data_IF_951876910445
#
_entry.id   IF_951876910445
#
_cell.length_a   1.000
_cell.length_b   1.000
_cell.length_c   1.000
_cell.angle_alpha   90.00
_cell.angle_beta   90.00
_cell.angle_gamma   90.00
#
_symmetry.space_group_name_H-M   'P 1'
#
loop_
_entity.id
_entity.type
_entity.pdbx_description
1 polymer ?
#
# COMPACT_ATOMS: atom_id res chain seq x y z
N UNK A 1 -9.05 17.02 29.12
CA UNK A 1 -9.28 17.92 27.68
C UNK A 1 -8.95 17.37 26.59
N UNK A 2 -10.31 17.10 25.67
CA UNK A 2 -10.07 16.81 24.38
C UNK A 2 -8.77 17.31 23.26
N UNK A 3 -8.16 16.26 22.78
CA UNK A 3 -6.64 17.32 21.94
C UNK A 3 -7.24 17.46 20.49
N UNK A 4 -7.76 19.50 20.79
CA UNK A 4 -7.86 19.97 19.11
C UNK A 4 -6.81 19.19 17.96
N UNK A 5 -7.24 19.57 16.77
CA UNK A 5 -6.67 18.84 15.24
C UNK A 5 -5.53 20.13 14.85
N UNK A 6 -5.57 21.30 15.62
CA UNK A 6 -4.93 22.16 15.51
C UNK A 6 -3.80 22.31 17.13
N UNK A 7 -3.28 21.67 17.53
CA UNK A 7 -2.60 21.62 18.68
C UNK A 7 -1.40 21.12 18.33
N UNK A 8 -0.20 21.60 18.73
CA UNK A 8 1.34 21.30 18.04
C UNK A 8 1.88 20.31 19.28
N UNK A 9 1.13 20.61 20.65
CA UNK A 9 1.90 19.68 21.48
C UNK A 9 2.09 20.35 22.54
N UNK A 10 3.98 21.09 21.71
CA UNK A 10 4.50 21.96 22.60
C UNK A 10 5.13 24.03 22.29
N UNK A 11 3.89 23.70 21.66
CA UNK A 11 3.28 25.56 21.31
C UNK A 11 2.25 25.80 20.75
N UNK A 12 1.55 26.95 20.96
CA UNK A 12 0.63 27.29 20.88
C UNK A 12 0.36 27.11 18.72
N UNK A 13 -1.10 26.87 18.71
CA UNK A 13 -1.45 26.74 17.11
C UNK A 13 -1.68 28.10 16.43
N UNK A 14 -2.25 28.10 14.81
CA UNK A 14 -1.94 29.32 14.30
C UNK A 14 -2.96 30.11 14.37
N UNK A 15 -4.53 29.65 14.67
CA UNK A 15 -5.24 30.55 15.79
C UNK A 15 -5.28 31.06 16.89
N UNK A 16 -3.98 30.89 17.46
CA UNK A 16 -3.38 31.23 18.83
C UNK A 16 -3.05 32.87 18.69
N UNK A 17 -2.09 32.81 17.29
CA UNK A 17 -1.43 34.00 17.01
C UNK A 17 -2.54 34.47 16.29
N UNK A 18 -3.37 34.26 15.19
CA UNK A 18 -4.04 35.12 14.51
C UNK A 18 -5.31 35.92 15.64
N UNK A 19 -5.92 35.02 16.38
CA UNK A 19 -7.49 35.37 17.16
C UNK A 19 -7.51 35.72 18.92
N UNK A 20 -5.89 35.27 18.77
CA UNK A 20 -5.55 35.65 20.24
C UNK A 20 -6.13 34.82 21.34
N UNK A 21 -6.82 33.50 20.69
CA UNK A 21 -7.48 32.48 21.42
C UNK A 21 -6.64 32.06 23.07
N UNK A 22 -7.17 32.96 23.99
CA UNK A 22 -6.91 32.54 25.89
C UNK A 22 -7.01 30.98 25.99
N UNK A 23 -8.47 30.24 25.58
CA UNK A 23 -9.32 29.41 25.90
C UNK A 23 -9.76 28.57 24.86
N UNK A 24 -9.00 27.46 24.54
CA UNK A 24 -9.29 26.50 23.00
C UNK A 24 -10.77 26.13 23.08
N UNK A 25 -11.18 26.01 24.17
CA UNK A 25 -12.63 25.14 24.23
C UNK A 25 -13.63 26.22 24.27
N UNK A 26 -13.49 27.61 24.01
CA UNK A 26 -14.59 28.69 23.91
C UNK A 26 -13.99 29.22 22.49
N UNK A 27 -13.15 29.19 21.71
CA UNK A 27 -12.67 29.06 20.54
C UNK A 27 -13.40 28.70 19.31
N UNK A 28 -14.06 29.92 18.48
CA UNK A 28 -14.73 29.24 17.16
C UNK A 28 -13.72 28.28 16.19
N UNK A 29 -12.62 28.51 16.07
CA UNK A 29 -11.68 27.16 15.79
C UNK A 29 -11.38 25.71 16.59
N UNK A 30 -12.05 25.77 17.41
CA UNK A 30 -11.88 24.46 18.49
C UNK A 30 -12.67 22.94 17.85
N UNK A 31 -11.71 22.08 17.08
CA UNK A 31 -11.82 21.38 16.64
C UNK A 31 -11.38 19.60 17.39
N UNK A 32 -12.31 19.39 18.09
CA UNK A 32 -11.09 18.11 18.98
C UNK A 32 -11.71 16.43 18.06
N UNK A 33 -10.34 16.08 18.47
CA UNK A 33 -10.59 14.41 17.94
C UNK A 33 -11.79 14.01 19.10
N UNK A 34 -12.68 13.44 18.47
CA UNK A 34 -13.34 12.27 19.47
C UNK A 34 -12.78 10.88 19.60
N UNK A 35 -12.48 10.37 18.31
CA UNK A 35 -11.52 9.14 18.47
C UNK A 35 -10.34 9.04 18.49
N UNK A 36 -9.00 8.35 18.78
CA UNK A 36 -8.03 8.08 18.44
C UNK A 36 -7.98 7.03 18.11
N UNK A 37 -7.31 6.34 16.50
CA UNK A 37 -7.61 5.14 16.29
C UNK A 37 -6.56 4.43 15.69
N UNK A 38 -5.17 3.65 16.63
CA UNK A 38 -4.20 3.34 15.66
C UNK A 38 -4.49 2.38 15.11
N UNK A 39 -3.84 1.94 13.50
CA UNK A 39 -3.34 1.03 12.42
C UNK A 39 -1.67 0.72 12.76
N UNK A 40 -1.81 -1.00 13.05
CA UNK A 40 -0.54 -1.72 12.86
C UNK A 40 -0.51 -2.35 11.54
N UNK A 41 0.12 -1.60 10.36
CA UNK A 41 0.33 -2.54 8.99
C UNK A 41 2.24 -2.15 8.93
N UNK A 42 2.48 -3.03 8.95
CA UNK A 42 4.23 -3.10 8.90
C UNK A 42 4.80 -4.17 7.42
N UNK A 43 4.04 -5.21 7.15
CA UNK A 43 4.55 -5.51 5.94
C UNK A 43 3.37 -6.39 5.09
N UNK A 44 3.54 -7.24 3.94
CA UNK A 44 4.65 -6.84 2.95
C UNK A 44 3.96 -5.17 2.32
N UNK A 45 5.00 -4.78 1.05
CA UNK A 45 4.81 -3.26 0.68
C UNK A 45 3.54 -3.56 0.01
N UNK A 46 3.29 -4.68 -0.86
CA UNK A 46 1.81 -4.56 -1.28
C UNK A 46 0.69 -4.54 -0.74
N UNK A 47 0.72 -5.49 1.01
CA UNK A 47 -0.31 -5.29 1.67
C UNK A 47 -0.58 -3.79 2.26
N UNK A 48 0.42 -3.16 2.69
CA UNK A 48 0.48 -1.56 3.09
C UNK A 48 -0.31 -1.00 1.89
N UNK A 49 0.23 -1.21 0.97
CA UNK A 49 -0.63 -0.64 -0.56
C UNK A 49 -1.70 -1.03 -0.75
N UNK A 50 -2.40 -1.99 -0.41
CA UNK A 50 -3.71 -2.29 -0.76
C UNK A 50 -4.59 -2.04 0.62
N UNK A 51 -3.84 -2.39 1.86
CA UNK A 51 -4.91 -1.51 3.88
C UNK A 51 -5.02 -0.49 2.93
N UNK A 52 -4.27 0.84 1.89
CA UNK A 52 -4.70 2.25 2.11
C UNK A 52 -6.30 2.37 2.45
N UNK A 53 -7.14 1.50 1.42
CA UNK A 53 -8.77 1.29 1.35
C UNK A 53 -9.41 2.14 2.49
N UNK A 54 -8.86 1.22 3.28
CA UNK A 54 -9.33 1.31 5.19
C UNK A 54 -9.55 2.19 5.83
N UNK A 55 -8.07 3.18 5.32
CA UNK A 55 -8.25 4.65 5.66
C UNK A 55 -9.67 5.57 5.71
N UNK A 56 -10.02 5.76 4.29
CA UNK A 56 -10.92 6.14 4.36
C UNK A 56 -12.76 5.31 4.66
N UNK A 57 -12.72 4.31 4.83
CA UNK A 57 -13.84 3.55 5.37
C UNK A 57 -13.57 3.67 6.55
N UNK A 58 -12.11 4.15 7.53
CA UNK A 58 -12.40 4.67 8.79
C UNK A 58 -12.87 5.92 8.65
N UNK A 59 -12.54 6.54 8.13
CA UNK A 59 -12.71 8.35 8.16
C UNK A 59 -14.46 8.12 7.60
N UNK A 60 -14.84 7.55 7.38
CA UNK A 60 -16.42 7.48 7.07
C UNK A 60 -17.17 6.87 8.11
N UNK A 61 -16.74 6.30 8.81
CA UNK A 61 -17.40 5.34 10.30
C UNK A 61 -17.41 6.30 11.25
N UNK A 62 -15.82 6.94 11.60
CA UNK A 62 -15.34 7.98 12.61
C UNK A 62 -14.97 9.62 11.61
N UNK A 63 -15.45 10.26 11.59
CA UNK A 63 -15.23 11.01 11.02
C UNK A 63 -14.34 12.46 11.62
N UNK A 64 -14.43 11.84 13.00
CA UNK A 64 -13.78 13.12 13.93
C UNK A 64 -12.78 12.56 14.45
N UNK A 65 -12.23 11.39 13.86
CA UNK A 65 -11.42 10.35 14.71
C UNK A 65 -10.11 10.94 14.12
N UNK A 66 -8.74 10.87 15.15
CA UNK A 66 -7.07 10.76 14.94
C UNK A 66 -7.01 9.85 14.43
N UNK A 67 -6.65 9.44 13.02
CA UNK A 67 -6.02 8.11 12.48
C UNK A 67 -4.47 8.62 12.48
N UNK A 68 -3.35 7.24 13.49
CA UNK A 68 -2.13 7.56 13.56
C UNK A 68 -2.14 5.26 12.89
N UNK A 69 -1.20 5.74 11.73
CA UNK A 69 -0.51 4.48 11.14
C UNK A 69 0.71 4.05 11.29
N UNK A 70 1.28 3.26 11.73
CA UNK A 70 2.77 2.55 12.44
C UNK A 70 3.10 1.48 11.31
N UNK A 71 3.81 1.84 10.26
CA UNK A 71 4.59 0.84 8.92
C UNK A 71 6.05 0.96 9.14
N UNK A 72 6.59 0.44 8.46
CA UNK A 72 7.92 0.18 8.20
C UNK A 72 8.42 1.16 7.23
N UNK A 73 9.68 1.67 7.26
CA UNK A 73 10.25 2.85 7.24
C UNK A 73 9.75 2.78 5.70
N UNK A 74 10.01 1.63 4.65
CA UNK A 74 9.94 1.26 3.65
C UNK A 74 8.91 1.13 2.79
N UNK A 75 7.78 0.88 3.58
CA UNK A 75 6.47 1.44 3.31
C UNK A 75 5.69 2.78 3.44
N UNK A 76 6.65 3.75 4.17
CA UNK A 76 6.32 5.14 4.36
C UNK A 76 5.60 5.68 3.52
N UNK A 77 6.01 5.87 2.54
CA UNK A 77 5.76 6.46 0.95
C UNK A 77 4.37 5.82 1.07
N UNK A 78 4.03 5.03 0.55
CA UNK A 78 2.12 4.55 0.26
C UNK A 78 1.42 5.20 1.49
N UNK A 79 1.81 5.59 2.64
CA UNK A 79 0.60 6.31 3.27
C UNK A 79 0.71 8.10 3.26
N UNK A 80 1.75 8.87 2.74
CA UNK A 80 2.20 9.70 2.77
C UNK A 80 1.49 10.55 1.55
N UNK A 81 0.89 11.68 2.04
CA UNK A 81 -0.15 12.51 1.42
C UNK A 81 -1.47 11.95 1.49
N UNK A 82 -1.87 10.50 2.00
CA UNK A 82 -3.59 10.42 1.97
C UNK A 82 -4.11 11.05 3.17
N UNK A 83 -4.91 11.87 2.32
CA UNK A 83 -5.79 13.00 3.28
C UNK A 83 -6.90 11.83 4.14
N UNK A 84 -6.78 10.74 5.04
CA UNK A 84 -7.61 10.21 5.69
C UNK A 84 -6.60 9.59 6.96
N UNK A 85 -5.17 9.48 6.61
CA UNK A 85 -4.37 9.15 7.43
C UNK A 85 -3.90 11.08 8.49
N UNK A 86 -4.14 11.08 9.89
CA UNK A 86 -3.54 12.47 10.06
C UNK A 86 -2.14 12.14 10.76
N UNK A 87 -1.66 11.35 11.00
CA UNK A 87 -0.09 10.77 11.35
C UNK A 87 0.25 9.55 11.16
N UNK A 88 1.38 9.41 10.39
CA UNK A 88 2.12 8.10 9.91
C UNK A 88 3.63 8.30 10.69
N UNK A 89 3.32 6.67 11.30
CA UNK A 89 4.86 6.49 12.45
C UNK A 89 5.32 5.41 11.82
N UNK A 90 7.28 5.55 11.75
CA UNK A 90 7.89 4.61 10.61
C UNK A 90 8.27 3.63 12.16
N UNK A 91 7.86 2.41 11.77
CA UNK A 91 8.49 0.85 13.06
C UNK A 91 10.07 1.67 13.43
N UNK A 92 10.47 2.13 14.53
CA UNK A 92 11.46 1.83 15.08
C UNK A 92 11.37 1.96 16.97
N UNK A 93 11.99 2.10 17.31
CA UNK A 93 12.21 2.23 18.81
C UNK A 93 11.81 2.62 19.83
N UNK A 94 11.85 4.15 19.06
CA UNK A 94 11.63 5.82 19.48
C UNK A 94 9.75 5.89 19.14
N UNK A 95 9.55 5.44 18.09
CA UNK A 95 8.13 5.43 17.73
C UNK A 95 6.85 4.61 18.62
N UNK A 96 8.03 3.38 18.80
CA UNK A 96 7.13 2.06 19.67
C UNK A 96 6.70 2.78 21.26
N UNK A 97 8.12 3.53 21.49
CA UNK A 97 8.20 3.84 22.86
C UNK A 97 7.66 5.01 23.08
N UNK A 98 6.85 6.00 22.30
CA UNK A 98 5.77 7.21 21.95
C UNK A 98 4.56 6.47 21.95
N UNK A 99 4.17 5.65 21.36
CA UNK A 99 2.82 5.07 21.33
C UNK A 99 2.62 4.00 22.39
N UNK A 100 3.29 3.59 23.00
CA UNK A 100 3.40 2.93 24.11
C UNK A 100 2.77 3.72 25.34
N UNK A 101 3.16 4.75 25.22
CA UNK A 101 2.35 5.65 26.12
C UNK A 101 1.34 6.49 25.85
N UNK A 102 1.11 6.41 24.68
CA UNK A 102 -0.07 6.83 24.13
C UNK A 102 -1.27 5.67 24.49
N UNK A 103 -2.94 6.43 25.14
CA UNK A 103 -4.03 6.04 24.86
C UNK A 103 -4.51 5.62 23.33
N UNK A 104 -5.23 4.81 22.69
CA UNK A 104 -6.15 4.93 22.13
C UNK A 104 -7.87 4.31 22.20
N UNK A 105 -8.18 4.91 21.51
CA UNK A 105 -9.81 4.05 21.47
C UNK A 105 -10.04 3.01 20.69
N UNK A 106 -9.33 3.26 19.54
CA UNK A 106 -9.21 1.76 18.74
C UNK A 106 -7.79 0.93 18.39
N UNK A 107 -7.63 0.20 18.76
CA UNK A 107 -6.65 -0.34 18.09
C UNK A 107 -6.63 -1.69 16.71
N UNK A 108 -6.21 -0.98 15.71
CA UNK A 108 -6.46 -2.42 14.71
C UNK A 108 -4.96 -3.02 14.25
N UNK A 109 -4.49 -4.25 14.38
CA UNK A 109 -3.81 -4.80 13.94
C UNK A 109 -3.98 -5.75 12.60
N UNK A 110 -3.50 -5.48 11.78
CA UNK A 110 -3.70 -6.01 10.33
C UNK A 110 -2.63 -7.15 10.15
N UNK A 111 -1.33 -7.09 10.62
CA UNK A 111 -0.52 -8.18 10.56
C UNK A 111 -0.25 -9.46 11.65
N UNK A 112 -0.11 -10.61 11.19
CA UNK A 112 0.27 -12.08 12.35
C UNK A 112 1.94 -11.98 12.43
N UNK A 113 2.50 -11.30 12.28
CA UNK A 113 4.20 -11.32 12.46
C UNK A 113 4.09 -11.27 13.88
N UNK A 114 5.57 -11.59 14.66
CA UNK A 114 5.60 -11.64 16.26
C UNK A 114 5.20 -9.75 16.43
N UNK A 115 6.36 -8.32 15.55
CA UNK A 115 6.41 -7.97 15.74
C UNK A 115 5.57 -6.70 15.65
N UNK A 116 4.32 -7.32 15.03
CA UNK A 116 2.80 -6.57 15.23
C UNK A 116 1.92 -6.72 16.42
N UNK A 117 2.26 -8.44 16.31
CA UNK A 117 1.27 -9.09 17.38
C UNK A 117 1.54 -8.62 18.98
N UNK A 118 2.89 -8.44 18.90
CA UNK A 118 3.09 -8.04 20.30
C UNK A 118 3.58 -6.45 20.87
N UNK A 119 3.24 -6.13 19.85
CA UNK A 119 3.38 -4.19 19.73
C UNK A 119 1.57 -4.03 20.52
N UNK A 120 0.85 -4.89 19.47
CA UNK A 120 -0.66 -4.57 19.89
C UNK A 120 -1.15 -4.74 21.29
N UNK A 121 -0.78 -5.97 21.46
CA UNK A 121 -0.35 -6.54 23.60
C UNK A 121 0.13 -5.79 23.87
N UNK A 122 1.23 -4.69 23.77
CA UNK A 122 2.14 -3.90 24.19
C UNK A 122 1.42 -2.22 24.23
N UNK A 123 0.49 -2.01 23.17
CA UNK A 123 0.00 -0.74 23.02
C UNK A 123 -1.59 -0.48 24.15
N UNK A 124 -1.76 0.62 24.61
CA UNK A 124 -2.91 0.80 25.49
C UNK A 124 -4.32 1.28 24.51
N UNK A 125 -5.12 0.86 24.50
CA UNK A 125 -6.40 1.18 23.51
C UNK A 125 -7.50 0.44 24.18
N UNK A 126 -8.94 1.43 24.34
CA UNK A 126 -10.06 0.61 24.87
C UNK A 126 -10.40 -0.77 24.08
N UNK A 127 -10.61 -0.58 23.01
CA UNK A 127 -10.88 -1.50 22.19
C UNK A 127 -9.72 -2.15 21.12
N UNK A 128 -9.72 -3.76 20.70
CA UNK A 128 -8.83 -3.89 20.17
C UNK A 128 -9.37 -5.20 19.23
N UNK A 129 -8.71 -4.94 17.67
CA UNK A 129 -9.30 -5.74 16.55
C UNK A 129 -8.17 -6.34 15.51
N UNK A 130 -8.23 -7.20 14.81
CA UNK A 130 -7.21 -8.10 14.29
C UNK A 130 -6.82 -8.79 15.28
N UNK A 131 -5.40 -8.64 14.66
CA UNK A 131 -4.52 -9.80 15.46
C UNK A 131 -3.55 -9.26 16.61
N UNK A 132 -3.71 -10.30 18.13
CA UNK A 132 -2.89 -9.76 18.67
C UNK A 132 -1.94 -11.41 18.77
N UNK A 133 -1.18 -11.43 20.37
CA UNK A 133 0.19 -12.00 20.49
C UNK A 133 -0.70 -13.44 21.41
N UNK A 134 -0.31 -14.51 21.50
CA UNK A 134 -1.00 -15.12 22.75
C UNK A 134 0.06 -14.86 23.66
N UNK A 135 -0.16 -15.67 24.93
CA UNK A 135 0.84 -16.09 26.45
C UNK A 135 1.76 -16.87 25.83
N UNK A 136 1.75 -17.81 24.99
CA UNK A 136 2.55 -18.71 24.53
C UNK A 136 3.29 -18.65 23.24
N UNK A 137 2.87 -17.11 23.01
CA UNK A 137 4.05 -16.84 22.13
C UNK A 137 3.14 -16.63 20.09
N UNK A 138 1.91 -17.45 19.83
CA UNK A 138 1.52 -17.57 18.59
C UNK A 138 0.69 -16.52 18.50
N UNK A 139 0.36 -15.81 17.36
CA UNK A 139 -0.61 -14.70 16.58
C UNK A 139 -2.09 -15.28 17.35
N UNK A 140 -3.29 -14.58 17.37
CA UNK A 140 -4.55 -15.40 17.92
C UNK A 140 -5.59 -14.04 17.37
N UNK A 141 -6.30 -14.07 17.06
CA UNK A 141 -7.48 -12.91 16.60
C UNK A 141 -7.69 -12.48 18.13
N UNK A 142 -7.83 -11.29 18.02
CA UNK A 142 -8.77 -10.38 19.00
C UNK A 142 -9.97 -10.03 19.32
N UNK A 143 -10.72 -10.32 18.19
CA UNK A 143 -11.95 -9.95 17.71
C UNK A 143 -13.16 -10.97 16.70
N UNK A 144 -14.07 -11.13 16.59
CA UNK A 144 -15.38 -11.88 15.31
C UNK A 144 -14.78 -11.78 14.57
N UNK A 145 -14.61 -10.23 13.98
CA UNK A 145 -14.34 -10.22 12.38
C UNK A 145 -12.68 -10.97 12.13
N UNK A 146 -11.47 -10.62 12.49
CA UNK A 146 -10.59 -11.32 12.71
C UNK A 146 -10.55 -13.18 12.71
N UNK A 147 -11.20 -13.67 13.13
CA UNK A 147 -11.38 -15.00 13.00
C UNK A 147 -11.53 -15.84 11.99
N UNK A 148 -12.44 -15.36 10.89
CA UNK A 148 -12.54 -16.25 9.49
C UNK A 148 -11.28 -16.02 8.77
N UNK A 149 -10.96 -14.89 8.90
CA UNK A 149 -9.15 -14.98 8.28
C UNK A 149 -7.73 -15.71 8.84
N UNK A 150 -8.15 -15.41 10.17
CA UNK A 150 -7.22 -16.21 11.24
C UNK A 150 -7.42 -18.00 10.82
N UNK A 151 -8.76 -18.41 10.42
CA UNK A 151 -9.12 -19.95 10.52
C UNK A 151 -8.72 -20.24 8.61
N UNK A 152 -8.84 -19.37 7.86
CA UNK A 152 -8.20 -19.29 6.49
C UNK A 152 -6.75 -19.12 6.49
N UNK A 153 -5.83 -18.87 7.32
CA UNK A 153 -4.43 -19.27 7.43
C UNK A 153 -4.21 -20.38 8.20
N UNK A 154 -4.64 -21.09 8.91
CA UNK A 154 -4.39 -22.34 9.17
C UNK A 154 -5.13 -23.63 8.31
N UNK A 155 -5.96 -23.50 7.49
CA UNK A 155 -6.39 -24.13 6.91
C UNK A 155 -5.66 -24.26 5.44
N UNK A 156 -4.58 -24.90 5.08
CA UNK A 156 -3.93 -24.75 4.02
C UNK A 156 -4.31 -24.90 2.49
N UNK A 157 -5.75 -25.90 2.94
CA UNK A 157 -6.10 -26.41 1.37
C UNK A 157 -7.92 -26.05 1.39
N UNK A 158 -8.78 -25.92 3.09
CA UNK A 158 -9.73 -25.73 2.71
C UNK A 158 -10.44 -24.42 2.81
N UNK A 159 -10.34 -23.77 3.65
CA UNK A 159 -10.93 -22.16 3.35
C UNK A 159 -10.22 -21.36 3.26
N UNK A 160 -8.75 -21.21 2.20
CA UNK A 160 -8.37 -20.48 1.47
C UNK A 160 -8.49 -20.80 0.43
N UNK A 161 -8.83 -22.09 -0.38
CA UNK A 161 -9.47 -22.07 -2.38
C UNK A 161 -11.22 -22.20 -1.73
N UNK A 162 -11.55 -21.84 -1.18
CA UNK A 162 -13.15 -21.58 -1.26
C UNK A 162 -13.25 -20.51 -0.21
N UNK A 163 -12.27 -19.37 -0.35
CA UNK A 163 -12.62 -18.29 0.09
C UNK A 163 -12.89 -17.11 -1.33
N UNK A 164 -14.13 -16.44 -1.26
CA UNK A 164 -14.50 -15.38 -2.28
C UNK A 164 -14.13 -14.09 -1.87
N UNK A 165 -13.76 -14.22 -0.88
CA UNK A 165 -13.84 -12.69 -0.67
C UNK A 165 -12.59 -11.61 -0.62
N UNK A 166 -12.60 -10.37 -1.75
CA UNK A 166 -11.38 -9.83 -1.65
C UNK A 166 -10.27 -9.42 -0.41
N UNK A 167 -9.37 -9.44 -0.31
CA UNK A 167 -8.63 -8.52 0.67
C UNK A 167 -8.82 -7.19 1.14
N UNK A 168 -9.43 -6.42 0.72
CA UNK A 168 -9.97 -5.29 1.17
C UNK A 168 -11.26 -5.69 1.90
N UNK A 169 -12.10 -6.88 1.28
CA UNK A 169 -13.22 -7.12 1.72
C UNK A 169 -13.19 -7.52 3.27
N UNK A 170 -12.02 -8.63 3.47
CA UNK A 170 -11.11 -9.29 4.44
C UNK A 170 -10.38 -7.90 5.87
N UNK A 171 -9.80 -7.42 5.20
CA UNK A 171 -9.14 -6.07 6.38
C UNK A 171 -10.69 -5.16 6.64
N UNK A 172 -11.42 -4.89 6.06
CA UNK A 172 -12.34 -4.38 6.59
C UNK A 172 -13.51 -4.59 7.29
N UNK A 173 -13.70 -6.40 7.47
CA UNK A 173 -14.06 -7.13 8.27
C UNK A 173 -12.91 -7.35 9.17
N UNK A 174 -12.15 -7.57 9.41
CA UNK A 174 -11.30 -7.17 10.33
C UNK A 174 -11.53 -5.93 11.05
N UNK A 175 -11.38 -5.18 10.60
CA UNK A 175 -11.16 -3.62 11.20
C UNK A 175 -12.98 -3.13 11.78
N UNK A 176 -13.79 -4.52 11.80
CA UNK A 176 -15.07 -4.34 12.04
C UNK A 176 -15.75 -2.94 11.24
N UNK A 177 -15.20 -2.49 10.21
CA UNK A 177 -15.74 -1.69 9.44
C UNK A 177 -16.27 -1.88 8.22
N UNK A 178 -17.56 -0.97 8.07
CA UNK A 178 -18.58 -1.30 6.42
C UNK A 178 -17.65 -1.03 5.48
N UNK A 179 -17.33 -2.30 4.50
CA UNK A 179 -16.71 -2.25 2.86
C UNK A 179 -17.43 -1.53 2.24
N UNK A 180 -17.34 -0.20 1.19
CA UNK A 180 -18.36 0.00 0.22
C UNK A 180 -17.52 0.48 -1.24
N UNK A 181 -16.82 -0.70 -1.01
CA UNK A 181 -15.86 -0.45 -2.72
C UNK A 181 -14.53 0.72 -2.30
N UNK A 182 -14.73 1.26 -1.89
CA UNK A 182 -13.17 1.54 -1.25
C UNK A 182 -11.90 1.44 -1.68
N UNK A 183 -11.15 2.09 -2.82
CA UNK A 183 -10.64 1.73 -3.25
C UNK A 183 -8.94 1.95 -2.84
N UNK A 184 -7.88 1.37 -3.03
CA UNK A 184 -6.45 1.74 -2.27
C UNK A 184 -6.09 3.02 -3.09
N UNK A 185 -5.09 3.83 -2.48
CA UNK A 185 -4.69 4.90 -2.94
C UNK A 185 -3.62 5.39 -2.63
N UNK A 186 -2.61 5.51 -3.47
CA UNK A 186 -1.10 6.46 -3.37
C UNK A 186 -1.42 8.22 -3.98
N UNK A 187 -0.81 8.85 -3.33
CA UNK A 187 -0.27 9.75 -3.21
C UNK A 187 0.52 10.48 -4.06
N UNK A 188 0.70 11.15 -5.44
CA UNK A 188 2.01 11.57 -5.81
C UNK A 188 2.01 12.35 -6.36
N UNK A 189 2.96 13.46 -6.06
CA UNK A 189 3.01 14.86 -6.09
C UNK A 189 3.24 14.86 -7.35
N UNK A 190 2.13 15.90 -7.97
CA UNK A 190 1.99 16.24 -9.59
C UNK A 190 2.71 16.64 -10.13
N UNK A 191 3.93 18.02 -9.54
CA UNK A 191 4.87 18.39 -9.87
C UNK A 191 5.98 17.78 -9.89
N UNK A 192 6.36 16.77 -9.12
CA UNK A 192 7.50 15.79 -9.21
C UNK A 192 7.01 14.36 -9.62
N UNK A 193 6.24 14.41 -10.39
CA UNK A 193 5.58 13.20 -11.01
C UNK A 193 5.46 13.72 -12.36
N UNK A 194 5.34 15.06 -12.64
CA UNK A 194 5.31 15.65 -14.00
C UNK A 194 7.20 15.85 -14.72
N UNK A 195 7.36 16.25 -13.71
CA UNK A 195 9.35 16.30 -13.45
C UNK A 195 9.73 14.82 -13.74
N UNK A 196 9.45 13.94 -13.28
CA UNK A 196 9.98 12.62 -13.76
C UNK A 196 9.37 12.01 -15.35
N UNK A 197 8.32 12.22 -15.28
CA UNK A 197 7.94 11.89 -17.22
C UNK A 197 8.48 12.90 -17.87
N UNK A 198 8.59 14.28 -17.61
CA UNK A 198 9.13 14.92 -18.72
C UNK A 198 11.06 14.81 -19.09
N UNK A 199 11.13 14.28 -17.76
CA UNK A 199 13.01 13.83 -17.53
C UNK A 199 13.10 12.38 -18.39
N UNK A 200 12.30 11.23 -17.76
CA UNK A 200 12.32 10.18 -18.53
C UNK A 200 11.94 10.32 -20.48
N UNK A 201 11.06 10.59 -20.44
CA UNK A 201 10.49 11.06 -21.84
C UNK A 201 11.45 11.68 -23.09
N UNK A 202 12.37 12.91 -21.93
CA UNK A 202 13.25 13.24 -22.90
C UNK A 202 14.91 12.34 -23.30
N UNK A 203 15.18 11.78 -21.54
CA UNK A 203 16.38 10.68 -21.74
C UNK A 203 16.19 9.36 -23.05
N UNK A 204 14.79 8.97 -23.16
CA UNK A 204 14.45 8.03 -23.64
C UNK A 204 14.10 7.91 -25.58
N UNK A 205 13.80 9.69 -25.97
CA UNK A 205 13.24 10.11 -26.89
C UNK A 205 11.94 9.84 -27.01
N UNK A 206 11.32 9.75 -26.05
CA UNK A 206 9.70 8.90 -25.51
C UNK A 206 8.46 10.42 -26.54
N UNK A 207 7.86 10.16 -27.32
CA UNK A 207 6.56 10.68 -27.22
C UNK A 207 5.34 10.88 -27.02
N UNK A 208 4.49 11.47 -26.95
CA UNK A 208 2.84 11.53 -26.58
C UNK A 208 2.13 10.58 -27.57
N UNK A 209 2.78 10.22 -28.56
CA UNK A 209 2.15 9.24 -29.59
C UNK A 209 2.45 7.91 -28.87
N UNK A 210 3.49 7.48 -28.45
CA UNK A 210 3.85 6.27 -28.18
C UNK A 210 3.06 5.80 -27.35
N UNK A 211 2.46 4.59 -26.65
CA UNK A 211 1.84 3.61 -26.28
C UNK A 211 3.08 2.85 -25.24
N UNK A 212 2.93 3.31 -23.40
CA UNK A 212 3.38 2.46 -22.92
C UNK A 212 3.05 1.42 -22.38
N UNK A 213 3.86 0.20 -22.11
CA UNK A 213 3.61 -0.88 -21.56
C UNK A 213 4.65 -1.18 -20.76
N UNK A 214 4.48 -1.29 -19.10
CA UNK A 214 5.38 -2.00 -18.05
C UNK A 214 4.88 -3.44 -17.75
N UNK A 215 5.87 -3.58 -18.02
CA UNK A 215 6.44 -4.86 -17.30
C UNK A 215 6.89 -5.52 -16.38
N UNK A 216 6.94 -5.96 -15.22
CA UNK A 216 7.13 -6.27 -13.99
C UNK A 216 7.26 -8.02 -14.18
N UNK A 217 8.63 -7.81 -14.25
CA UNK A 217 9.12 -9.54 -14.51
C UNK A 217 9.55 -10.22 -13.37
N UNK A 218 9.19 -10.08 -11.98
CA UNK A 218 9.54 -9.88 -10.89
C UNK A 218 8.34 -10.40 -9.89
N UNK A 219 8.90 -11.24 -8.98
CA UNK A 219 8.20 -11.80 -7.65
C UNK A 219 8.71 -11.37 -6.55
N UNK A 220 9.78 -11.26 -6.44
CA UNK A 220 10.91 -11.72 -5.08
C UNK A 220 11.12 -12.93 -4.93
N UNK A 221 12.35 -13.18 -4.20
CA UNK A 221 12.78 -14.41 -4.00
C UNK A 221 11.76 -15.61 -3.14
N UNK A 222 10.63 -15.25 -2.16
CA UNK A 222 9.85 -15.43 -1.27
C UNK A 222 8.84 -16.55 -1.65
N UNK A 223 8.19 -16.14 -2.69
CA UNK A 223 6.72 -16.83 -4.55
C UNK A 223 7.76 -16.81 -5.22
N UNK A 224 8.96 -18.06 -5.48
CA UNK A 224 9.51 -17.97 -7.20
C UNK A 224 8.48 -18.18 -7.78
N UNK A 225 6.96 -19.09 -8.04
CA UNK A 225 6.60 -19.86 -9.04
C UNK A 225 5.02 -18.36 -8.77
N UNK A 226 5.29 -17.74 -8.69
CA UNK A 226 4.42 -16.02 -9.32
C UNK A 226 5.02 -15.59 -10.63
N UNK A 227 6.13 -15.92 -10.82
CA UNK A 227 6.57 -15.74 -11.92
C UNK A 227 6.30 -16.03 -13.28
N UNK A 228 5.75 -15.17 -14.58
CA UNK A 228 5.64 -15.72 -15.47
C UNK A 228 7.09 -16.47 -16.23
N UNK A 229 7.20 -17.38 -17.93
CA UNK A 229 7.97 -18.01 -18.16
C UNK A 229 8.74 -16.41 -18.89
N UNK A 230 10.22 -16.65 -19.02
CA UNK A 230 10.88 -15.99 -19.90
C UNK A 230 10.61 -15.97 -21.42
N UNK A 231 10.69 -16.67 -21.45
CA UNK A 231 10.11 -17.15 -23.11
C UNK A 231 8.50 -16.97 -23.14
N UNK A 232 7.73 -16.72 -22.68
CA UNK A 232 6.53 -15.87 -22.50
C UNK A 232 6.40 -14.53 -22.26
N UNK A 233 7.78 -14.09 -21.99
CA UNK A 233 8.13 -12.23 -21.56
C UNK A 233 8.66 -11.93 -23.41
N UNK A 234 9.46 -13.25 -23.65
CA UNK A 234 10.24 -12.50 -25.18
C UNK A 234 9.06 -12.61 -26.10
N UNK A 235 7.98 -13.89 -25.66
CA UNK A 235 6.93 -13.75 -27.13
C UNK A 235 6.17 -12.61 -26.99
N UNK A 236 5.62 -12.42 -25.63
CA UNK A 236 4.93 -11.15 -25.70
C UNK A 236 5.40 -9.58 -26.18
N UNK A 237 6.45 -9.49 -25.80
CA UNK A 237 7.37 -8.50 -26.11
C UNK A 237 7.53 -7.95 -27.37
N UNK A 238 7.68 -9.22 -28.34
CA UNK A 238 8.06 -9.27 -29.71
C UNK A 238 6.41 -9.11 -30.58
N UNK A 239 5.28 -9.29 -29.94
CA UNK A 239 4.26 -9.14 -30.55
C UNK A 239 3.64 -7.66 -30.27
N UNK A 240 3.93 -7.52 -28.55
CA UNK A 240 3.57 -5.92 -28.29
C UNK A 240 4.43 -4.97 -29.74
N UNK A 241 5.79 -5.17 -30.16
CA UNK A 241 6.90 -4.62 -30.72
C UNK A 241 6.15 -4.23 -32.43
N UNK A 242 5.28 -5.16 -32.48
CA UNK A 242 4.69 -5.20 -33.87
C UNK A 242 4.19 -3.71 -34.51
N UNK A 243 3.51 -3.25 -33.10
CA UNK A 243 2.90 -1.82 -33.40
C UNK A 243 4.22 -0.75 -32.83
N UNK A 244 4.43 -0.11 -34.18
CA UNK A 244 5.82 0.96 -33.44
C UNK A 244 5.72 2.50 -32.57
N UNK A 245 4.41 2.33 -32.61
CA UNK A 245 3.94 3.52 -31.22
C UNK A 245 4.63 2.38 -30.02
N UNK A 246 4.37 1.30 -29.60
CA UNK A 246 4.50 0.61 -28.50
C UNK A 246 6.26 0.92 -27.92
N UNK A 247 6.01 1.01 -26.90
CA UNK A 247 7.52 1.30 -25.59
C UNK A 247 7.32 0.36 -24.76
N UNK A 248 8.25 -0.43 -24.47
CA UNK A 248 8.32 -1.28 -23.36
C UNK A 248 9.27 -1.16 -22.15
N UNK A 249 8.62 -1.43 -20.98
CA UNK A 249 9.48 -0.87 -19.74
C UNK A 249 9.73 -1.96 -18.95
N UNK A 250 10.70 -2.88 -19.08
CA UNK A 250 11.17 -3.90 -17.89
C UNK A 250 11.38 -3.22 -16.74
N UNK A 251 11.17 -3.83 -15.64
CA UNK A 251 11.35 -3.63 -14.82
C UNK A 251 11.25 -4.89 -13.50
N UNK A 252 12.14 -4.75 -12.23
CA UNK A 252 12.22 -5.92 -11.49
C UNK A 252 13.32 -5.58 -10.80
N UNK A 253 13.50 -6.32 -9.68
CA UNK A 253 14.67 -6.15 -8.64
C UNK A 253 16.03 -6.61 -8.84
N UNK A 254 17.19 -6.69 -8.19
CA UNK A 254 18.05 -7.06 -8.93
C UNK A 254 18.21 -8.48 -9.20
N UNK A 255 17.33 -9.58 -8.46
CA UNK A 255 17.28 -11.21 -8.83
C UNK A 255 16.69 -10.83 -9.94
N UNK A 256 15.79 -10.34 -11.26
CA UNK A 256 15.24 -10.36 -11.95
C UNK A 256 16.28 -9.62 -13.11
N UNK A 257 17.64 -8.98 -13.12
CA UNK A 257 18.54 -8.38 -13.86
C UNK A 257 19.03 -8.98 -14.97
N UNK A 258 19.26 -10.13 -14.62
CA UNK A 258 19.66 -11.34 -15.34
C UNK A 258 18.38 -11.41 -16.90
N UNK A 259 17.41 -11.86 -16.21
CA UNK A 259 16.44 -12.27 -16.93
C UNK A 259 15.64 -10.90 -17.72
N UNK A 260 15.98 -9.79 -17.38
CA UNK A 260 15.78 -8.97 -18.05
C UNK A 260 16.86 -8.04 -19.14
N UNK A 261 18.05 -8.56 -18.94
CA UNK A 261 19.14 -8.79 -20.26
C UNK A 261 18.82 -9.92 -20.89
N UNK A 262 18.25 -11.04 -20.55
CA UNK A 262 18.09 -11.84 -21.61
C UNK A 262 16.85 -11.76 -22.66
N UNK A 263 16.11 -10.82 -22.33
CA UNK A 263 14.80 -10.77 -22.65
C UNK A 263 14.87 -9.01 -23.43
N UNK A 264 16.02 -8.50 -23.33
CA UNK A 264 16.19 -7.44 -24.28
C UNK A 264 17.06 -8.06 -25.10
N UNK A 265 18.18 -8.65 -24.59
CA UNK A 265 18.67 -8.77 -26.22
C UNK A 265 17.87 -9.96 -27.32
N UNK A 266 16.96 -10.54 -26.47
CA UNK A 266 16.82 -11.67 -27.41
C UNK A 266 15.66 -10.78 -28.22
N UNK A 267 15.30 -9.61 -28.63
CA UNK A 267 14.16 -9.08 -28.97
C UNK A 267 14.96 -7.43 -29.66
N UNK A 268 16.44 -7.26 -29.49
CA UNK A 268 17.26 -6.62 -29.89
C UNK A 268 16.83 -5.08 -30.53
N UNK A 269 15.90 -4.48 -29.60
CA UNK A 269 14.92 -3.52 -30.26
C UNK A 269 15.50 -2.11 -29.30
N UNK A 270 15.72 -0.98 -29.87
CA UNK A 270 15.53 0.26 -28.93
C UNK A 270 14.89 0.98 -28.53
N UNK A 271 13.04 0.17 -28.82
CA UNK A 271 12.04 0.37 -28.35
C UNK A 271 11.98 0.25 -26.97
N UNK A 272 12.61 -1.38 -26.36
CA UNK A 272 12.80 -1.76 -24.94
C UNK A 272 13.42 -0.88 -24.06
N UNK A 273 12.87 -0.68 -22.70
CA UNK A 273 13.74 0.37 -21.68
C UNK A 273 14.12 -0.82 -20.40
N UNK A 274 15.29 -1.06 -20.42
CA UNK A 274 15.86 -1.72 -18.90
C UNK A 274 15.71 -0.71 -18.08
N UNK A 275 14.69 -1.21 -16.77
CA UNK A 275 14.82 -0.06 -15.58
C UNK A 275 14.65 -0.96 -14.09
N UNK A 276 15.37 -2.15 -14.80
CA UNK A 276 15.50 -2.67 -13.46
C UNK A 276 16.65 -2.43 -12.69
N UNK A 277 16.51 -2.76 -11.37
CA UNK A 277 17.52 -1.47 -9.95
C UNK A 277 17.45 -0.11 -10.21
N UNK A 278 16.94 0.44 -10.93
CA UNK A 278 17.34 1.81 -11.38
C UNK A 278 16.61 3.03 -10.69
N UNK A 279 15.43 2.54 -9.98
CA UNK A 279 14.72 3.80 -9.11
C UNK A 279 14.06 3.53 -7.76
N UNK A 280 14.10 4.01 -6.83
CA UNK A 280 13.79 3.92 -5.52
C UNK A 280 12.09 3.55 -6.23
N UNK A 281 11.83 3.46 -4.42
CA UNK A 281 10.12 2.85 -4.69
C UNK A 281 9.09 4.11 -4.98
N UNK A 282 9.38 5.29 -4.51
CA UNK A 282 8.75 6.38 -5.02
C UNK A 282 8.99 6.80 -6.66
N UNK A 283 9.77 6.59 -7.03
CA UNK A 283 10.34 6.36 -8.72
C UNK A 283 9.71 5.68 -9.33
N UNK A 284 9.83 4.35 -8.95
CA UNK A 284 8.93 3.42 -9.14
C UNK A 284 7.09 3.64 -9.22
N UNK A 285 6.72 4.06 -8.40
CA UNK A 285 5.31 4.81 -9.02
C UNK A 285 5.09 5.46 -9.49
N UNK A 286 5.60 6.63 -9.73
CA UNK A 286 6.04 7.62 -10.80
C UNK A 286 6.12 6.86 -12.50
N UNK A 287 7.31 5.61 -12.26
CA UNK A 287 7.48 4.46 -13.71
C UNK A 287 5.87 4.20 -13.74
N UNK A 288 5.31 3.50 -12.90
CA UNK A 288 4.20 3.09 -12.86
C UNK A 288 2.83 4.18 -13.73
N UNK A 289 3.34 5.16 -13.07
CA UNK A 289 2.01 6.21 -13.59
C UNK A 289 2.11 6.68 -14.83
N UNK A 290 3.38 6.69 -15.34
CA UNK A 290 3.37 7.16 -16.57
C UNK A 290 3.00 5.98 -17.53
N UNK A 291 3.10 5.26 -17.16
CA UNK A 291 2.66 4.09 -18.16
C UNK A 291 1.17 4.12 -18.72
N UNK A 292 0.59 3.68 -19.80
CA UNK A 292 -0.81 3.19 -19.76
C UNK A 292 -0.80 1.75 -20.10
N UNK A 293 0.09 0.77 -19.40
CA UNK A 293 -0.92 -0.70 -19.56
C UNK A 293 0.57 -1.52 -18.49
N UNK A 294 0.02 -1.65 -17.62
CA UNK A 294 0.33 -2.36 -16.22
C UNK A 294 0.60 -3.88 -16.72
N UNK A 295 1.48 -4.43 -16.77
CA UNK A 295 1.70 -6.23 -17.06
C UNK A 295 2.67 -6.68 -16.38
N UNK A 296 1.91 -7.74 -15.07
CA UNK A 296 2.28 -7.77 -14.21
C UNK A 296 1.62 -9.35 -13.31
N UNK A 297 2.92 -10.03 -12.30
CA UNK A 297 1.76 -10.82 -11.69
C UNK A 297 1.50 -10.59 -10.37
N UNK A 298 1.05 -11.34 -9.14
CA UNK A 298 0.83 -10.66 -7.69
C UNK A 298 1.76 -10.12 -6.92
N UNK A 299 1.84 -9.09 -7.00
CA UNK A 299 3.52 -8.43 -6.75
C UNK A 299 3.03 -7.18 -6.02
N UNK A 300 3.66 -6.31 -5.12
CA UNK A 300 3.56 -4.85 -5.31
C UNK A 300 3.28 -3.72 -6.59
N UNK A 301 3.87 -4.26 -7.45
CA UNK A 301 3.43 -3.51 -8.72
C UNK A 301 2.23 -3.61 -9.27
N UNK A 302 1.52 -4.67 -8.88
CA UNK A 302 0.29 -5.05 -9.02
C UNK A 302 -0.98 -3.99 -8.42
N UNK A 303 -0.07 -3.47 -7.20
CA UNK A 303 -1.24 -3.02 -5.89
C UNK A 303 -1.21 -1.34 -5.69
N UNK A 304 0.29 -0.79 -6.82
CA UNK A 304 0.29 0.21 -7.42
C UNK A 304 -0.18 0.63 -7.91
N UNK A 305 -0.36 -0.02 -9.45
CA UNK A 305 -1.01 0.14 -10.49
C UNK A 305 -2.47 0.26 -10.22
N UNK A 306 -3.32 -0.61 -9.44
CA UNK A 306 -4.20 -0.48 -8.63
C UNK A 306 -4.77 0.74 -8.38
N UNK A 307 -3.66 1.27 -7.35
CA UNK A 307 -3.75 2.43 -6.71
C UNK A 307 -3.84 3.62 -7.34
N UNK A 308 -2.74 3.53 -8.66
CA UNK A 308 -2.41 4.95 -9.68
C UNK A 308 -4.03 4.71 -10.48
N UNK A 309 -4.75 4.03 -10.39
CA UNK A 309 -5.97 3.48 -11.57
C UNK A 309 -5.25 3.17 -12.88
N UNK A 310 -4.66 2.94 -13.07
CA UNK A 310 -3.93 2.04 -14.41
C UNK A 310 -4.45 0.82 -14.88
N UNK A 311 -4.79 0.74 -15.99
CA UNK A 311 -5.03 -0.20 -16.82
C UNK A 311 -4.20 -1.27 -16.95
N UNK A 312 -4.55 -2.87 -16.37
CA UNK A 312 -3.65 -3.93 -15.74
C UNK A 312 -4.17 -5.24 -17.26
N UNK A 313 -2.65 -5.74 -17.07
CA UNK A 313 -2.86 -7.91 -17.40
C UNK A 313 -1.99 -7.96 -16.25
N UNK A 314 -3.08 -8.98 -15.29
CA UNK A 314 -2.56 -9.64 -14.18
C UNK A 314 -2.66 -11.60 -14.38
N UNK A 315 -1.56 -11.85 -14.05
CA UNK A 315 -1.47 -13.47 -14.17
C UNK A 315 -1.27 -13.63 -12.86
N UNK A 316 -2.00 -14.74 -12.71
CA UNK A 316 -1.83 -15.78 -10.95
C UNK A 316 -1.17 -16.62 -10.86
N UNK A 317 -0.51 -17.43 -10.09
CA UNK A 317 0.10 -18.50 -10.02
C UNK A 317 -0.41 -19.38 -8.71
N UNK A 318 0.95 -19.13 -7.71
CA UNK A 318 -0.11 -20.22 -6.63
C UNK A 318 -0.56 -19.48 -5.67
N UNK A 319 -1.16 -18.04 -5.75
CA UNK A 319 -1.62 -17.27 -5.09
C UNK A 319 -3.35 -17.16 -6.08
N UNK A 320 -4.54 -17.14 -4.92
CA UNK A 320 -6.00 -16.95 -5.34
C UNK A 320 -6.17 -15.92 -5.83
N UNK A 321 -6.63 -15.51 -7.42
CA UNK A 321 -6.71 -14.21 -8.03
C UNK A 321 -8.38 -13.96 -7.22
N UNK A 322 -9.38 -14.22 -6.57
CA UNK A 322 -10.31 -14.09 -5.87
C UNK A 322 -9.22 -12.62 -4.77
N UNK A 323 -8.85 -12.84 -3.88
CA UNK A 323 -8.13 -12.03 -3.11
C UNK A 323 -7.72 -10.43 -3.89
N UNK A 324 -8.07 -10.63 -4.90
CA UNK A 324 -7.60 -9.72 -5.71
C UNK A 324 -8.60 -8.95 -6.42
N UNK A 325 -9.31 -7.70 -5.97
CA UNK A 325 -10.19 -6.76 -6.88
C UNK A 325 -9.47 -5.84 -7.62
N UNK A 326 -9.47 -6.07 -9.15
CA UNK A 326 -8.60 -5.27 -9.76
C UNK A 326 -9.79 -3.79 -10.10
N UNK A 327 -10.95 -3.85 -9.66
CA UNK A 327 -12.05 -2.23 -9.44
C UNK A 327 -12.24 -2.31 -11.08
N UNK A 328 -12.36 -3.12 -12.39
CA UNK A 328 -12.75 -2.87 -13.35
C UNK A 328 -11.51 -2.29 -14.58
N UNK A 329 -9.98 -2.50 -13.74
CA UNK A 329 -9.14 -1.71 -14.25
C UNK A 329 -8.10 -2.99 -15.23
N UNK A 330 -8.50 -4.44 -15.13
CA UNK A 330 -7.77 -5.55 -16.29
C UNK A 330 -8.69 -6.65 -16.04
#
# INVERSE_FOLDING_TARGET
MEICRHFKGDRPCEYYWINGCINCNESENYNPYKERILIIKLDALGDVVRSTALAEGIKKKYPDSQLTWITQPQAKFFLEGNKHIDKIMEYNSESVRILQYQKFDILINLDKDPKATSMAMAFKADEYRGYGLHEEGYPMPLNKGAVYHYDMCLDNWGAKTKNELSYQELIFMISEVDYNNEKPYIYLDENENKKFKDNFFSRYKISNKNKIFLLNTGCGPVYPHKKWTKDGYIKLVNELLKDKKNIIILTGSTSEKKRNDEINKSTNSNRIIDTTTMYSIKQFCNLINLSDIVITGDTVALHIAISLQKKIVSFFGPTPHQEINLFGLG
#
